data_IF_816408670758
#
_entry.id   IF_816408670758
#
_cell.length_a   1.000
_cell.length_b   1.000
_cell.length_c   1.000
_cell.angle_alpha   90.00
_cell.angle_beta   90.00
_cell.angle_gamma   90.00
#
_symmetry.space_group_name_H-M   'P 1'
#
loop_
_entity.id
_entity.type
_entity.pdbx_description
1 polymer ?
#
# COMPACT_ATOMS: atom_id res chain seq x y z
N UNK A 1 1.90 -50.00 -22.79
CA UNK A 1 1.63 -49.50 -21.07
C UNK A 1 0.37 -48.09 -21.09
N UNK A 2 -0.82 -47.64 -22.17
CA UNK A 2 -1.38 -46.88 -22.52
C UNK A 2 -2.31 -46.03 -21.18
N UNK A 3 -2.18 -47.02 -20.60
CA UNK A 3 -2.62 -46.33 -18.70
C UNK A 3 -1.71 -45.11 -17.80
N UNK A 4 -0.92 -46.08 -17.99
CA UNK A 4 0.48 -44.92 -17.57
C UNK A 4 0.68 -43.41 -18.01
N UNK A 5 0.30 -43.34 -19.69
CA UNK A 5 0.38 -41.97 -20.38
C UNK A 5 -0.99 -41.12 -20.13
N UNK A 6 -2.31 -41.23 -19.60
CA UNK A 6 -2.87 -40.91 -19.35
C UNK A 6 -3.16 -40.47 -18.06
N UNK A 7 -2.36 -41.10 -17.11
CA UNK A 7 -2.03 -40.69 -15.34
C UNK A 7 -1.28 -39.22 -15.36
N UNK A 8 -0.35 -39.41 -16.41
CA UNK A 8 1.08 -38.47 -16.50
C UNK A 8 0.33 -36.98 -16.54
N UNK A 9 -0.27 -37.13 -17.45
CA UNK A 9 -1.03 -35.82 -18.02
C UNK A 9 -2.56 -35.25 -16.74
N UNK A 10 -2.64 -36.15 -16.12
CA UNK A 10 -3.13 -35.86 -15.25
C UNK A 10 -2.96 -35.02 -13.94
N UNK A 11 -1.59 -35.63 -13.10
CA UNK A 11 -0.98 -35.41 -12.05
C UNK A 11 -0.63 -34.16 -11.71
N UNK A 12 -0.49 -33.34 -12.30
CA UNK A 12 -0.87 -31.64 -11.87
C UNK A 12 -2.09 -31.46 -11.72
N UNK A 13 -3.47 -31.92 -12.02
CA UNK A 13 -4.90 -31.24 -11.87
C UNK A 13 -4.70 -32.57 -10.24
N UNK A 14 -4.70 -33.85 -10.38
CA UNK A 14 -4.52 -34.58 -9.14
C UNK A 14 -3.64 -33.85 -8.29
N UNK A 15 -2.51 -33.62 -8.20
CA UNK A 15 -1.38 -32.84 -6.86
C UNK A 15 -2.76 -31.57 -6.95
N UNK A 16 -2.87 -30.24 -7.64
CA UNK A 16 -3.61 -29.24 -7.04
C UNK A 16 -4.95 -29.36 -6.44
N UNK A 17 -5.91 -30.60 -6.99
CA UNK A 17 -6.98 -30.41 -6.09
C UNK A 17 -6.43 -31.42 -4.76
N UNK A 18 -5.37 -31.94 -5.03
CA UNK A 18 -4.93 -32.62 -3.51
C UNK A 18 -4.49 -31.65 -2.85
N UNK A 19 -4.12 -30.66 -3.28
CA UNK A 19 -3.51 -29.36 -2.44
C UNK A 19 -4.19 -28.39 -1.55
N UNK A 20 -5.04 -28.05 -3.02
CA UNK A 20 -6.85 -27.34 -2.41
C UNK A 20 -7.15 -28.53 -1.50
N UNK A 21 -8.04 -29.26 -1.33
CA UNK A 21 -8.43 -30.34 -0.42
C UNK A 21 -7.70 -30.08 1.03
N UNK A 22 -6.42 -30.46 0.79
CA UNK A 22 -5.57 -30.52 2.10
C UNK A 22 -5.38 -28.35 3.05
N UNK A 23 -5.33 -27.57 2.14
CA UNK A 23 -5.92 -26.20 2.54
C UNK A 23 -7.07 -26.40 2.92
N UNK A 24 -8.29 -26.57 2.21
CA UNK A 24 -9.61 -26.65 2.82
C UNK A 24 -9.95 -27.45 4.28
N UNK A 25 -9.24 -28.36 4.34
CA UNK A 25 -9.16 -29.21 5.73
C UNK A 25 -8.42 -28.44 6.88
N UNK A 26 -7.35 -27.93 6.41
CA UNK A 26 -6.41 -27.02 7.43
C UNK A 26 -7.30 -25.65 7.71
N UNK A 27 -8.00 -25.30 6.97
CA UNK A 27 -9.13 -23.97 7.05
C UNK A 27 -10.08 -24.44 8.01
N UNK A 28 -10.38 -25.74 7.69
CA UNK A 28 -12.15 -26.16 8.78
C UNK A 28 -11.39 -26.94 10.03
N UNK A 29 -10.51 -26.97 9.92
CA UNK A 29 -9.77 -27.66 11.38
C UNK A 29 -9.06 -26.38 12.38
N UNK A 30 -8.06 -26.09 11.62
CA UNK A 30 -7.05 -24.79 12.15
C UNK A 30 -8.22 -23.75 12.15
N UNK A 31 -8.77 -23.55 11.23
CA UNK A 31 -9.75 -21.83 11.21
C UNK A 31 -10.66 -21.21 12.39
N UNK A 32 -11.28 -22.42 12.87
CA UNK A 32 -12.25 -21.78 13.75
C UNK A 32 -11.36 -20.97 14.69
N UNK A 33 -9.78 -20.54 15.26
CA UNK A 33 -9.54 -20.16 15.50
C UNK A 33 -8.42 -19.16 14.82
N UNK A 34 -8.36 -19.25 13.76
CA UNK A 34 -7.60 -18.49 12.69
C UNK A 34 -9.06 -17.46 12.11
N UNK A 35 -9.91 -17.93 11.55
CA UNK A 35 -11.08 -16.99 10.92
C UNK A 35 -11.57 -15.56 12.56
N UNK A 36 -11.74 -16.34 13.23
CA UNK A 36 -11.42 -15.52 14.82
C UNK A 36 -11.01 -14.48 14.69
N UNK A 37 -9.62 -15.02 14.65
CA UNK A 37 -8.35 -14.00 14.76
C UNK A 37 -8.16 -12.58 13.53
N UNK A 38 -8.76 -13.28 12.28
CA UNK A 38 -8.76 -12.33 11.02
C UNK A 38 -10.19 -11.50 11.50
N UNK A 39 -11.31 -12.34 12.10
CA UNK A 39 -12.03 -10.86 12.20
C UNK A 39 -12.38 -10.23 13.10
N UNK A 40 -11.18 -10.28 14.31
CA UNK A 40 -10.83 -9.63 15.05
C UNK A 40 -10.28 -8.30 14.77
N UNK A 41 -9.07 -8.82 13.89
CA UNK A 41 -8.03 -8.02 13.49
C UNK A 41 -8.52 -7.10 11.87
N UNK A 42 -9.82 -7.61 11.83
CA UNK A 42 -10.60 -7.05 10.34
C UNK A 42 -10.89 -5.73 10.65
N UNK A 43 -11.21 -4.89 11.59
CA UNK A 43 -11.28 -3.54 11.34
C UNK A 43 -9.81 -2.63 11.35
N UNK A 44 -8.49 -3.43 11.36
CA UNK A 44 -7.21 -2.84 11.73
C UNK A 44 -6.90 -2.77 10.37
N UNK A 45 -7.38 -4.44 9.70
CA UNK A 45 -7.09 -4.82 8.43
C UNK A 45 -7.63 -3.80 7.56
N UNK A 46 -9.27 -3.82 7.83
CA UNK A 46 -10.16 -2.47 6.72
C UNK A 46 -9.34 -1.15 7.04
N UNK A 47 -8.93 -0.52 8.39
CA UNK A 47 -8.77 0.86 8.43
C UNK A 47 -7.18 1.05 7.48
N UNK A 48 -6.65 0.52 7.30
CA UNK A 48 -4.94 0.33 6.84
C UNK A 48 -5.22 0.05 5.31
N UNK A 49 -5.90 -0.84 4.95
CA UNK A 49 -6.55 -0.81 3.45
C UNK A 49 -7.07 0.26 3.10
N UNK A 50 -8.12 0.69 4.09
CA UNK A 50 -8.65 2.20 3.39
C UNK A 50 -7.76 3.11 3.73
N UNK A 51 -6.78 3.42 4.50
CA UNK A 51 -5.64 4.48 4.75
C UNK A 51 -4.93 4.27 3.29
N UNK A 52 -4.38 2.86 3.12
CA UNK A 52 -3.35 2.59 1.20
C UNK A 52 -4.25 3.42 0.30
N UNK A 53 -5.60 2.87 0.37
CA UNK A 53 -6.16 4.04 -0.68
C UNK A 53 -6.40 5.12 -0.93
N UNK A 54 -6.42 5.26 0.37
CA UNK A 54 -6.89 7.00 0.03
C UNK A 54 -5.10 7.74 -0.73
N UNK A 55 -4.01 6.91 0.63
CA UNK A 55 -2.64 7.58 -0.17
C UNK A 55 -2.80 7.32 -1.48
N UNK A 56 -2.84 5.92 -2.10
CA UNK A 56 -3.09 6.18 -3.48
C UNK A 56 -3.57 7.06 -4.34
N UNK A 57 -4.93 6.97 -3.92
CA UNK A 57 -6.15 7.87 -4.43
C UNK A 57 -5.26 9.74 -4.08
N UNK A 58 -5.19 9.91 -3.33
CA UNK A 58 -4.99 11.34 -2.87
C UNK A 58 -3.23 11.54 -3.63
N UNK A 59 -2.33 10.49 -3.20
CA UNK A 59 -0.92 10.65 -4.16
C UNK A 59 -1.11 10.67 -5.91
N UNK A 60 -2.38 9.83 -6.51
CA UNK A 60 -2.04 9.84 -7.74
C UNK A 60 -3.58 10.87 -8.18
N UNK A 61 -4.22 11.51 -7.32
CA UNK A 61 -5.04 12.58 -8.27
C UNK A 61 -3.94 14.32 -7.79
N UNK A 62 -2.67 13.77 -6.82
CA UNK A 62 -1.81 14.52 -6.85
C UNK A 62 -0.73 14.93 -7.90
N UNK A 63 -0.90 13.95 -8.99
CA UNK A 63 0.12 13.69 -10.23
C UNK A 63 -0.40 14.53 -11.34
N UNK A 64 0.52 15.35 -11.62
CA UNK A 64 0.05 16.92 -12.80
C UNK A 64 -0.54 16.54 -13.65
N UNK A 65 -2.12 16.97 -14.32
CA UNK A 65 -2.46 16.83 -15.71
C UNK A 65 -3.02 18.28 -15.87
N UNK A 66 -2.92 19.08 -14.82
CA UNK A 66 -3.40 20.80 -15.06
C UNK A 66 -2.69 21.69 -14.86
N UNK A 67 -1.38 22.43 -15.36
CA UNK A 67 -0.46 23.44 -14.69
C UNK A 67 -0.08 23.58 -13.38
N UNK A 68 1.31 23.08 -13.42
CA UNK A 68 2.32 24.02 -12.43
C UNK A 68 3.11 22.34 -12.01
N UNK A 69 4.49 21.88 -12.84
CA UNK A 69 5.46 21.08 -12.08
C UNK A 69 6.59 21.64 -10.84
N UNK A 70 5.27 22.52 -9.73
CA UNK A 70 6.30 22.67 -8.63
C UNK A 70 5.46 23.22 -7.70
N UNK A 71 4.94 22.08 -7.03
CA UNK A 71 4.07 22.60 -5.73
C UNK A 71 4.92 21.23 -4.86
N UNK A 72 5.14 20.13 -5.06
CA UNK A 72 5.83 19.33 -4.34
C UNK A 72 7.21 19.52 -3.72
N UNK A 73 7.90 20.08 -4.93
CA UNK A 73 9.24 20.89 -5.02
C UNK A 73 9.06 22.39 -4.00
N UNK A 74 8.48 22.89 -4.25
CA UNK A 74 8.10 23.90 -3.41
C UNK A 74 7.81 24.17 -2.04
N UNK A 75 6.98 22.94 -1.63
CA UNK A 75 6.53 22.61 -0.23
C UNK A 75 7.68 22.10 0.48
N UNK A 76 8.50 21.62 0.15
CA UNK A 76 9.57 20.71 0.56
C UNK A 76 10.93 21.82 0.98
N UNK A 77 10.38 22.69 -0.33
CA UNK A 77 11.76 24.00 -0.26
C UNK A 77 11.55 24.83 0.78
N UNK A 78 10.31 25.24 1.03
CA UNK A 78 9.71 25.97 2.26
C UNK A 78 9.94 25.50 3.95
N UNK A 79 10.06 24.17 3.37
CA UNK A 79 10.44 23.43 4.91
C UNK A 79 12.04 23.56 4.79
N UNK A 80 12.52 23.63 3.79
CA UNK A 80 14.09 23.50 3.69
C UNK A 80 15.03 24.94 4.04
N UNK A 81 13.99 25.66 3.60
CA UNK A 81 14.06 27.09 3.71
C UNK A 81 13.94 27.80 5.23
N UNK A 82 13.18 27.40 6.22
CA UNK A 82 12.44 27.77 7.32
C UNK A 82 13.82 26.66 8.07
N UNK A 83 13.91 26.10 7.93
CA UNK A 83 14.97 25.10 8.81
C UNK A 83 16.37 25.73 8.56
N UNK A 84 16.85 25.56 7.56
CA UNK A 84 18.05 27.11 6.72
C UNK A 84 18.51 28.12 7.50
N UNK A 85 17.46 28.81 8.08
CA UNK A 85 17.24 30.10 8.86
C UNK A 85 17.82 31.35 8.08
N UNK A 86 16.97 31.95 6.80
CA UNK A 86 17.29 32.86 5.92
C UNK A 86 17.00 34.05 7.23
N UNK A 87 17.98 34.42 7.42
CA UNK A 87 17.95 35.90 8.26
C UNK A 87 16.87 37.00 7.61
N UNK A 88 15.48 37.18 8.76
CA UNK A 88 14.60 37.61 7.92
C UNK A 88 15.08 39.53 7.04
N UNK A 89 14.62 39.62 5.68
CA UNK A 89 14.74 40.93 5.33
C UNK A 89 14.09 41.70 6.35
N UNK A 90 14.48 42.38 7.29
CA UNK A 90 13.84 43.12 7.97
C UNK A 90 14.86 44.33 9.00
N UNK A 91 15.46 44.78 7.92
CA UNK A 91 16.93 46.32 8.08
C UNK A 91 15.55 47.08 7.22
N UNK A 92 14.97 47.78 7.61
CA UNK A 92 14.57 48.56 8.53
C UNK A 92 14.75 50.09 7.37
N UNK A 93 13.98 50.64 6.77
CA UNK A 93 13.74 51.87 6.02
C UNK A 93 13.90 52.87 6.84
N UNK A 94 15.09 53.11 7.34
CA UNK A 94 16.20 54.47 8.18
C UNK A 94 17.19 55.58 7.11
N UNK A 95 16.01 56.19 6.75
CA UNK A 95 16.33 57.45 6.17
C UNK A 95 16.89 58.13 7.24
N UNK A 96 18.25 58.99 6.93
CA UNK A 96 18.71 60.34 7.63
C UNK A 96 18.34 61.34 6.63
N UNK A 97 18.24 62.01 7.20
CA UNK A 97 18.13 63.48 6.41
C UNK A 97 19.63 63.84 5.70
#
# INVERSE_FOLDING_TARGET
MEIQEKIIHYKYHIIFTFIISLIFVAIIFLAPSFVTILAYFWPLFLSTALFLVAVVFFGKTSSPGTETESSGDKAVEGLLDYVAGQPEQVVENLKPE
#
